data_IF_217927855723
#
_entry.id   IF_217927855723
#
_cell.length_a   1.000
_cell.length_b   1.000
_cell.length_c   1.000
_cell.angle_alpha   90.00
_cell.angle_beta   90.00
_cell.angle_gamma   90.00
#
_symmetry.space_group_name_H-M   'P 1'
#
loop_
_entity.id
_entity.type
_entity.pdbx_description
1 polymer ?
#
# COMPACT_ATOMS: atom_id res chain seq x y z
N UNK A 1 -18.53 15.91 4.70
CA UNK A 1 -19.88 15.79 5.82
C UNK A 1 -20.37 14.38 5.14
N UNK A 2 -20.50 12.93 5.08
CA UNK A 2 -21.70 12.49 4.55
C UNK A 2 -22.79 12.10 5.27
N UNK A 3 -23.53 13.29 4.55
CA UNK A 3 -25.24 13.08 4.90
C UNK A 3 -25.72 11.78 4.95
N UNK A 4 -26.24 10.76 6.15
CA UNK A 4 -27.06 9.41 6.08
C UNK A 4 -28.56 9.85 5.17
N UNK A 5 -28.36 9.47 4.00
CA UNK A 5 -30.39 9.48 3.49
C UNK A 5 -30.92 8.02 3.56
N UNK A 6 -31.86 8.07 4.33
CA UNK A 6 -32.47 6.87 4.45
C UNK A 6 -33.95 7.37 4.11
N UNK A 7 -34.82 6.66 2.93
CA UNK A 7 -35.84 7.03 2.30
C UNK A 7 -36.15 8.27 2.19
N UNK A 8 -35.21 9.22 1.00
CA UNK A 8 -35.63 10.40 0.59
C UNK A 8 -35.44 11.48 1.82
N UNK A 9 -35.19 11.01 2.94
CA UNK A 9 -34.66 11.91 4.03
C UNK A 9 -33.38 12.32 4.74
N UNK A 10 -32.44 13.09 4.90
CA UNK A 10 -31.38 13.51 5.79
C UNK A 10 -31.53 13.12 6.94
N UNK A 11 -30.93 12.22 7.29
CA UNK A 11 -30.40 12.18 9.06
C UNK A 11 -29.62 12.68 10.15
N UNK A 12 -30.32 13.48 10.60
CA UNK A 12 -29.00 14.59 11.14
C UNK A 12 -27.86 13.50 12.32
N UNK A 13 -26.74 13.75 12.22
CA UNK A 13 -25.77 13.26 12.98
C UNK A 13 -25.09 14.21 13.98
N UNK A 14 -24.70 13.66 15.32
CA UNK A 14 -24.58 14.85 16.44
C UNK A 14 -23.64 13.74 16.92
N UNK A 15 -22.10 14.00 16.82
CA UNK A 15 -21.26 13.37 17.69
C UNK A 15 -20.88 11.97 17.36
N UNK A 16 -21.30 11.20 15.72
CA UNK A 16 -21.23 10.03 15.01
C UNK A 16 -22.43 9.42 16.26
N UNK A 17 -23.20 9.67 16.76
CA UNK A 17 -24.81 9.50 17.03
C UNK A 17 -26.00 9.78 16.04
N UNK A 18 -26.84 9.03 15.87
CA UNK A 18 -27.55 9.26 15.04
C UNK A 18 -28.87 9.56 15.51
N UNK A 19 -30.09 10.29 14.48
CA UNK A 19 -31.26 11.01 15.68
C UNK A 19 -32.36 10.00 15.54
N UNK A 20 -33.01 9.85 16.40
CA UNK A 20 -34.36 8.30 16.47
C UNK A 20 -35.48 9.38 15.91
N UNK A 21 -35.42 10.48 16.30
CA UNK A 21 -36.07 11.35 16.04
C UNK A 21 -36.85 11.36 14.56
N UNK A 22 -35.88 11.47 13.97
CA UNK A 22 -35.91 11.69 11.93
C UNK A 22 -35.92 10.86 11.42
N UNK A 23 -35.74 9.30 12.22
CA UNK A 23 -36.11 7.88 11.79
C UNK A 23 -37.83 7.76 12.40
N UNK A 24 -37.88 8.07 12.90
CA UNK A 24 -39.63 8.21 13.50
C UNK A 24 -39.92 9.10 12.55
N UNK A 25 -39.88 9.96 12.32
CA UNK A 25 -40.83 10.71 10.95
C UNK A 25 -40.85 9.98 10.08
N UNK A 26 -39.69 9.93 9.38
CA UNK A 26 -39.27 8.35 8.16
C UNK A 26 -39.93 7.07 8.08
N UNK A 27 -40.02 6.83 9.10
CA UNK A 27 -41.08 5.25 9.62
C UNK A 27 -42.33 6.13 9.61
N UNK A 28 -43.20 7.18 9.29
CA UNK A 28 -44.35 7.11 9.29
C UNK A 28 -44.94 7.70 10.68
N UNK A 29 -44.28 8.26 11.18
CA UNK A 29 -44.39 9.03 12.55
C UNK A 29 -46.02 8.68 13.80
N UNK A 30 -46.03 7.40 13.38
CA UNK A 30 -46.93 6.89 14.46
C UNK A 30 -47.03 6.92 15.94
N UNK A 31 -47.66 7.68 16.67
CA UNK A 31 -47.46 7.64 18.11
C UNK A 31 -46.89 6.59 19.00
N UNK A 32 -47.66 5.53 18.63
CA UNK A 32 -46.93 4.16 19.24
C UNK A 32 -45.47 4.05 18.99
N UNK A 33 -44.77 4.35 17.96
CA UNK A 33 -43.36 4.55 17.35
C UNK A 33 -42.50 4.98 18.34
N UNK A 34 -43.12 6.22 19.16
CA UNK A 34 -42.23 7.30 19.43
C UNK A 34 -41.03 6.66 20.25
N UNK A 35 -39.81 7.31 19.85
CA UNK A 35 -38.33 6.93 20.71
C UNK A 35 -38.61 7.28 22.13
N UNK A 36 -39.24 7.86 22.46
CA UNK A 36 -39.58 8.17 24.26
C UNK A 36 -40.07 6.32 24.86
N UNK A 37 -40.87 5.64 23.96
CA UNK A 37 -41.66 4.59 24.15
C UNK A 37 -40.19 3.36 24.23
N UNK A 38 -39.84 3.53 22.87
CA UNK A 38 -38.21 2.50 22.86
C UNK A 38 -37.45 2.45 23.81
N UNK A 39 -37.01 3.57 24.53
CA UNK A 39 -36.38 3.97 25.46
C UNK A 39 -36.68 3.65 26.69
N UNK A 40 -37.91 3.31 27.00
CA UNK A 40 -38.52 2.61 28.38
C UNK A 40 -38.32 0.91 28.02
N UNK A 41 -38.90 0.34 26.64
CA UNK A 41 -38.37 -0.85 26.78
C UNK A 41 -36.96 -1.61 27.17
N UNK A 42 -37.53 -2.82 28.34
CA UNK A 42 -36.36 -3.11 28.92
C UNK A 42 -35.18 -3.82 28.10
N UNK A 43 -35.57 -4.62 27.20
CA UNK A 43 -34.60 -5.17 26.12
C UNK A 43 -33.94 -4.13 25.26
N UNK A 44 -34.37 -2.87 25.35
CA UNK A 44 -33.69 -1.50 24.95
C UNK A 44 -32.35 -1.32 25.45
N UNK A 45 -32.87 -1.10 27.18
CA UNK A 45 -31.74 -0.47 27.96
C UNK A 45 -30.99 -1.77 28.52
N UNK A 46 -31.60 -3.12 28.43
CA UNK A 46 -29.84 -4.37 28.49
C UNK A 46 -29.08 -4.00 27.08
N UNK A 47 -29.63 -3.83 26.14
CA UNK A 47 -29.08 -3.49 24.87
C UNK A 47 -28.11 -1.89 25.03
N UNK A 48 -28.18 -1.32 25.81
CA UNK A 48 -27.74 -0.02 25.83
C UNK A 48 -26.29 -0.45 27.07
N UNK A 49 -26.95 -1.31 28.04
CA UNK A 49 -26.07 -1.10 29.08
C UNK A 49 -25.02 -2.19 28.30
N UNK A 50 -25.13 -2.86 27.94
CA UNK A 50 -24.15 -3.87 27.00
C UNK A 50 -22.98 -3.29 26.11
N UNK A 51 -23.59 -2.36 24.96
CA UNK A 51 -23.00 -1.44 24.38
C UNK A 51 -21.78 -0.42 25.10
N UNK A 52 -22.46 0.04 26.43
CA UNK A 52 -22.05 0.95 27.25
C UNK A 52 -20.16 0.47 27.72
N UNK A 53 -20.87 -0.97 27.99
CA UNK A 53 -19.90 -1.88 28.86
C UNK A 53 -18.58 -1.69 27.52
N UNK A 54 -18.74 -2.52 26.49
CA UNK A 54 -17.65 -2.30 25.48
C UNK A 54 -17.18 -1.76 25.05
N UNK A 55 -17.85 -0.40 24.56
CA UNK A 55 -17.32 0.72 23.88
C UNK A 55 -16.66 2.04 24.42
N UNK A 56 -16.78 1.54 26.15
CA UNK A 56 -16.55 2.49 27.08
C UNK A 56 -17.42 4.37 26.86
N UNK A 57 -18.13 3.98 25.97
CA UNK A 57 -18.65 5.45 24.70
C UNK A 57 -20.04 5.65 25.30
N UNK A 58 -20.90 6.81 24.97
CA UNK A 58 -22.30 6.83 25.46
C UNK A 58 -22.82 6.24 23.96
N UNK A 59 -23.64 5.37 24.15
CA UNK A 59 -24.60 4.69 23.63
C UNK A 59 -26.00 5.89 23.12
N UNK A 60 -26.83 6.44 24.09
CA UNK A 60 -27.46 7.35 23.59
C UNK A 60 -27.28 8.59 24.50
N UNK A 61 -27.87 9.38 23.80
CA UNK A 61 -27.95 11.15 24.21
C UNK A 61 -29.30 11.44 24.01
N UNK A 62 -29.75 12.11 24.82
CA UNK A 62 -30.91 13.24 25.14
C UNK A 62 -30.49 14.41 24.57
N UNK A 63 -30.87 15.34 23.85
CA UNK A 63 -30.40 16.53 23.66
C UNK A 63 -31.60 17.58 23.55
N UNK A 64 -31.74 18.87 24.59
CA UNK A 64 -32.63 19.73 24.63
C UNK A 64 -32.70 21.02 24.00
N UNK A 65 -33.46 21.76 23.00
CA UNK A 65 -33.38 22.81 22.38
C UNK A 65 -33.72 22.91 21.45
N UNK A 66 -33.23 23.62 20.22
CA UNK A 66 -34.29 23.46 18.71
C UNK A 66 -33.08 22.70 17.95
N UNK A 67 -32.01 21.90 18.00
CA UNK A 67 -31.69 20.73 18.11
C UNK A 67 -32.02 19.44 18.44
N UNK A 68 -32.89 19.78 19.31
CA UNK A 68 -33.15 18.80 20.45
C UNK A 68 -33.98 17.55 19.66
N UNK A 69 -33.89 16.21 20.59
CA UNK A 69 -33.92 15.07 20.33
C UNK A 69 -32.92 13.62 20.58
N UNK A 70 -33.73 12.65 20.83
CA UNK A 70 -32.72 11.71 21.04
C UNK A 70 -31.48 10.99 20.12
N UNK A 71 -30.78 11.09 20.10
CA UNK A 71 -29.63 10.52 19.63
C UNK A 71 -28.57 9.06 20.00
N UNK A 72 -28.77 8.36 18.95
CA UNK A 72 -27.98 7.33 19.74
C UNK A 72 -26.84 6.28 18.50
N UNK A 73 -26.01 5.28 18.83
CA UNK A 73 -25.58 4.38 17.88
C UNK A 73 -26.17 4.11 17.32
N UNK A 74 -24.83 3.61 15.98
CA UNK A 74 -26.07 2.60 14.75
C UNK A 74 -26.77 1.36 15.34
N UNK A 75 -26.41 0.91 16.15
CA UNK A 75 -26.82 -0.97 16.56
C UNK A 75 -28.12 -0.37 17.24
N UNK A 76 -28.00 0.80 18.23
CA UNK A 76 -29.68 1.11 18.70
C UNK A 76 -29.86 1.37 17.89
N UNK A 77 -29.72 2.26 16.93
CA UNK A 77 -30.41 2.76 15.50
C UNK A 77 -31.19 1.37 14.71
N UNK A 78 -30.69 0.06 14.10
CA UNK A 78 -30.60 -0.95 13.98
C UNK A 78 -32.02 -1.35 14.52
N UNK A 79 -31.63 -1.64 15.92
CA UNK A 79 -32.71 -2.35 17.19
C UNK A 79 -34.15 -1.40 16.89
N UNK A 80 -33.73 0.33 16.78
CA UNK A 80 -34.94 0.45 16.81
C UNK A 80 -36.05 0.88 15.68
N UNK A 81 -35.23 0.31 14.64
CA UNK A 81 -35.99 0.30 12.82
C UNK A 81 -36.47 -1.14 13.20
N UNK A 82 -35.68 -2.31 13.66
CA UNK A 82 -36.67 -3.94 14.18
C UNK A 82 -37.96 -3.45 14.83
N UNK A 83 -38.09 -2.81 16.07
CA UNK A 83 -39.10 -2.13 16.92
C UNK A 83 -40.22 -1.79 15.79
N UNK A 84 -39.85 -0.69 14.91
CA UNK A 84 -40.74 -0.26 14.57
C UNK A 84 -41.36 -1.12 12.99
N UNK A 85 -41.10 -1.89 12.26
CA UNK A 85 -41.11 -3.07 11.59
C UNK A 85 -40.03 -3.51 10.82
N UNK A 86 -40.81 -4.84 10.38
CA UNK A 86 -39.21 -5.47 9.56
C UNK A 86 -39.06 -5.02 8.13
N UNK A 87 -39.67 -4.44 7.52
CA UNK A 87 -39.54 -3.93 6.26
C UNK A 87 -38.51 -2.72 6.25
N UNK A 88 -38.65 -1.67 7.17
CA UNK A 88 -38.29 -0.17 7.75
C UNK A 88 -36.72 -0.73 8.48
N UNK A 89 -36.50 -2.12 8.89
CA UNK A 89 -35.33 -2.84 9.61
C UNK A 89 -34.15 -3.06 8.46
N UNK A 90 -34.97 -3.77 7.48
CA UNK A 90 -34.21 -4.24 6.10
C UNK A 90 -33.73 -2.83 5.71
N UNK A 91 -34.16 -2.24 5.40
CA UNK A 91 -34.24 -0.57 4.33
C UNK A 91 -32.99 0.20 5.62
N UNK A 92 -33.02 0.19 6.64
CA UNK A 92 -32.07 0.72 7.44
C UNK A 92 -30.70 -0.26 7.79
N UNK A 93 -30.29 -1.52 7.81
CA UNK A 93 -29.89 -2.41 8.01
C UNK A 93 -29.11 -2.22 6.62
N UNK A 94 -29.36 -2.02 5.56
CA UNK A 94 -28.83 -2.42 3.97
C UNK A 94 -28.02 -0.86 4.08
N UNK A 95 -29.11 -0.17 4.04
CA UNK A 95 -28.22 1.51 4.35
C UNK A 95 -26.67 1.90 4.97
N UNK A 96 -27.08 0.85 6.17
CA UNK A 96 -25.62 1.07 6.95
C UNK A 96 -24.46 0.23 6.52
N UNK A 97 -25.04 -1.25 6.10
CA UNK A 97 -23.94 -2.37 5.61
C UNK A 97 -23.10 -1.30 4.33
N UNK A 98 -24.34 -1.04 3.44
CA UNK A 98 -23.74 -0.13 2.38
C UNK A 98 -22.45 0.80 2.62
N UNK A 99 -23.10 1.76 3.82
CA UNK A 99 -22.01 2.65 3.89
C UNK A 99 -20.61 2.40 4.72
N UNK A 100 -20.85 1.00 5.15
CA UNK A 100 -19.32 0.91 6.08
C UNK A 100 -19.08 -0.41 4.11
N UNK A 101 -19.32 -0.76 3.37
CA UNK A 101 -18.99 -0.90 2.21
C UNK A 101 -18.86 0.08 1.07
N UNK A 102 -18.60 1.39 1.33
CA UNK A 102 -18.12 2.38 0.52
C UNK A 102 -16.59 1.72 0.38
N UNK A 103 -16.06 1.89 -0.13
CA UNK A 103 -14.94 0.84 -0.78
C UNK A 103 -14.11 2.24 0.04
N UNK A 104 -13.45 1.88 1.09
CA UNK A 104 -12.29 2.15 1.32
C UNK A 104 -11.97 0.95 0.61
N UNK A 105 -11.55 1.55 -0.25
CA UNK A 105 -9.83 1.48 -1.32
C UNK A 105 -9.14 0.59 -0.70
N UNK A 106 -8.80 0.05 0.82
CA UNK A 106 -7.40 -0.36 0.90
C UNK A 106 -6.64 0.33 -0.72
N UNK A 107 -5.89 0.91 -0.19
CA UNK A 107 -5.28 1.81 -0.79
C UNK A 107 -3.85 0.53 -1.78
N UNK A 108 -4.37 0.13 -3.12
CA UNK A 108 -3.80 -0.60 -4.23
C UNK A 108 -2.48 -0.12 -4.05
N UNK A 109 -1.26 -0.60 -3.48
CA UNK A 109 0.50 -0.39 -3.45
C UNK A 109 0.33 0.80 -4.90
N UNK A 110 0.48 1.70 -5.26
CA UNK A 110 0.51 2.82 -5.78
C UNK A 110 0.92 2.10 -7.21
N UNK A 111 0.48 1.91 -8.66
CA UNK A 111 1.28 0.94 -9.54
C UNK A 111 2.96 2.03 -9.66
N UNK A 112 3.46 0.55 -9.78
CA UNK A 112 5.50 1.55 -9.81
C UNK A 112 4.85 2.91 -10.80
N UNK A 113 5.91 3.75 -10.65
CA UNK A 113 5.77 4.88 -11.63
C UNK A 113 6.66 4.18 -12.84
N UNK A 114 6.30 4.21 -14.20
CA UNK A 114 6.95 3.55 -15.22
C UNK A 114 7.40 5.06 -15.47
N UNK A 115 8.39 5.05 -16.47
CA UNK A 115 8.95 6.39 -16.90
C UNK A 115 9.00 6.04 -18.43
N UNK A 116 8.47 6.70 -19.06
CA UNK A 116 8.65 6.44 -20.60
C UNK A 116 9.80 6.90 -21.58
N UNK A 117 11.09 6.55 -21.84
CA UNK A 117 12.32 6.66 -22.26
C UNK A 117 11.89 6.31 -23.13
N UNK A 118 12.84 7.15 -24.41
CA UNK A 118 12.98 6.19 -25.76
C UNK A 118 14.72 6.46 -25.87
N UNK A 119 15.53 5.26 -26.02
CA UNK A 119 17.11 5.61 -25.88
C UNK A 119 17.25 5.52 -27.34
N UNK A 120 18.65 5.79 -27.34
CA UNK A 120 19.15 5.74 -28.60
C UNK A 120 20.36 4.61 -28.50
N UNK A 121 20.15 3.73 -29.39
CA UNK A 121 21.74 2.61 -29.35
C UNK A 121 22.80 2.81 -29.06
N UNK A 122 23.22 4.36 -29.41
CA UNK A 122 24.65 4.97 -28.61
C UNK A 122 24.51 5.18 -27.27
N UNK A 123 23.00 5.46 -26.80
CA UNK A 123 22.93 5.35 -25.18
C UNK A 123 23.59 4.33 -24.87
N UNK A 124 22.64 3.28 -25.22
CA UNK A 124 22.82 1.92 -24.36
C UNK A 124 24.00 1.75 -24.90
N UNK A 125 24.93 1.91 -25.69
CA UNK A 125 26.45 1.30 -26.01
C UNK A 125 26.93 1.78 -24.67
N UNK A 126 26.68 3.15 -24.58
CA UNK A 126 27.64 4.17 -23.88
C UNK A 126 27.18 3.45 -22.35
N UNK A 127 26.19 3.38 -21.86
CA UNK A 127 25.66 2.82 -20.73
C UNK A 127 25.91 1.06 -20.44
N UNK A 128 26.60 0.80 -21.75
CA UNK A 128 27.16 -0.84 -21.62
C UNK A 128 28.50 -0.84 -21.37
N UNK A 129 29.20 -0.29 -22.22
CA UNK A 129 30.39 0.58 -21.64
C UNK A 129 31.07 0.66 -20.77
N UNK A 130 30.13 1.99 -19.92
CA UNK A 130 30.67 2.33 -18.56
C UNK A 130 30.54 1.21 -17.39
N UNK A 131 29.38 0.36 -18.17
CA UNK A 131 29.17 -1.03 -16.53
C UNK A 131 30.80 -1.83 -16.84
N UNK A 132 30.86 -1.86 -18.34
CA UNK A 132 31.87 -2.80 -18.80
C UNK A 132 33.13 -2.21 -17.85
N UNK A 133 33.44 -0.78 -18.13
CA UNK A 133 35.07 -0.15 -17.90
C UNK A 133 34.91 -0.42 -16.30
N UNK A 134 33.86 -0.26 -15.57
CA UNK A 134 33.83 -0.28 -14.27
C UNK A 134 33.69 -2.12 -13.77
N UNK A 135 33.42 -2.85 -14.86
CA UNK A 135 33.65 -4.22 -14.29
C UNK A 135 35.30 -4.38 -14.09
N UNK A 136 35.78 -3.88 -15.49
CA UNK A 136 37.46 -4.28 -15.48
C UNK A 136 38.20 -3.46 -14.56
N UNK A 137 38.15 -2.74 -14.17
CA UNK A 137 38.38 -1.66 -13.06
C UNK A 137 38.51 -2.87 -11.62
N UNK A 138 36.79 -2.94 -11.52
CA UNK A 138 36.95 -4.21 -10.35
C UNK A 138 37.70 -5.49 -10.18
N UNK A 139 37.92 -5.66 -11.31
CA UNK A 139 38.41 -6.81 -11.81
C UNK A 139 39.99 -6.51 -11.25
N UNK A 140 40.18 -5.68 -12.35
CA UNK A 140 41.94 -5.40 -11.86
C UNK A 140 42.20 -4.81 -10.69
N UNK A 141 41.33 -4.31 -10.04
CA UNK A 141 41.83 -4.00 -8.14
C UNK A 141 41.93 -5.37 -7.64
N UNK A 142 41.21 -6.46 -8.22
CA UNK A 142 41.02 -7.35 -7.36
C UNK A 142 42.74 -8.56 -7.78
N UNK A 143 42.82 -8.55 -9.13
CA UNK A 143 44.29 -8.97 -9.54
C UNK A 143 45.74 -8.63 -8.89
N UNK A 144 45.30 -7.25 -8.45
CA UNK A 144 46.29 -6.59 -7.38
C UNK A 144 46.20 -6.92 -5.93
N UNK A 145 45.18 -7.19 -5.67
CA UNK A 145 44.98 -7.47 -3.76
C UNK A 145 45.86 -8.61 -3.32
N UNK A 146 46.29 -9.87 -4.11
CA UNK A 146 46.98 -10.95 -3.76
C UNK A 146 48.57 -10.42 -3.51
N UNK A 147 49.16 -9.34 -4.77
CA UNK A 147 50.56 -8.66 -4.49
C UNK A 147 50.40 -7.03 -3.22
N UNK A 148 49.71 -6.71 -3.26
CA UNK A 148 49.53 -5.41 -1.91
C UNK A 148 49.33 -6.19 -0.92
N UNK A 149 48.46 -7.51 -0.20
CA UNK A 149 48.47 -7.91 1.02
C UNK A 149 49.80 -8.81 1.27
N UNK A 150 50.84 -9.59 0.11
CA UNK A 150 52.10 -10.05 0.01
C UNK A 150 53.21 -8.92 0.77
N UNK A 151 53.20 -7.97 0.30
CA UNK A 151 53.90 -6.38 0.41
C UNK A 151 53.53 -5.68 1.92
N UNK A 152 52.26 -6.01 2.28
CA UNK A 152 51.91 -5.93 3.95
C UNK A 152 51.29 -3.76 2.96
N UNK A 153 50.74 -3.49 2.36
CA UNK A 153 50.80 -2.51 1.76
C UNK A 153 49.25 -1.71 2.09
N UNK A 154 49.57 -0.40 2.39
CA UNK A 154 48.13 -0.10 3.85
C UNK A 154 47.00 0.08 2.80
N UNK A 155 47.34 -0.16 0.86
CA UNK A 155 46.47 0.28 0.27
C UNK A 155 45.62 -1.29 -0.13
N UNK A 156 45.79 -2.28 0.90
CA UNK A 156 45.18 -3.58 0.38
C UNK A 156 44.16 -3.44 1.06
N UNK A 157 43.66 -3.06 2.36
CA UNK A 157 42.54 -3.09 3.00
C UNK A 157 41.33 -2.09 1.75
N UNK A 158 41.83 -1.29 1.38
CA UNK A 158 41.47 -0.40 0.54
C UNK A 158 40.61 -0.84 -1.13
N UNK A 159 41.71 -1.50 -1.08
CA UNK A 159 41.27 -2.70 -2.71
C UNK A 159 40.81 -3.97 -2.48
N UNK A 160 40.42 -4.11 -1.07
CA UNK A 160 39.56 -5.00 -0.63
C UNK A 160 37.94 -4.64 -0.95
N UNK A 161 38.21 -3.43 0.12
CA UNK A 161 37.09 -2.72 0.23
C UNK A 161 35.91 -2.47 -1.63
N UNK A 162 37.15 -2.01 -2.35
CA UNK A 162 36.84 -1.41 -3.62
C UNK A 162 36.09 -2.58 -4.47
N UNK A 163 36.76 -4.05 -4.20
CA UNK A 163 36.60 -5.21 -4.83
C UNK A 163 34.92 -5.45 -4.56
N UNK A 164 34.58 -5.53 -3.12
CA UNK A 164 33.52 -5.79 -2.15
C UNK A 164 31.88 -4.58 -2.52
N UNK A 165 32.76 -3.65 -2.43
CA UNK A 165 31.35 -2.48 -2.51
C UNK A 165 30.97 -1.95 -3.99
N UNK A 166 31.98 -2.42 -5.20
CA UNK A 166 31.76 -1.97 -6.20
C UNK A 166 31.41 -3.13 -7.31
N UNK A 167 32.01 -4.22 -6.72
CA UNK A 167 31.74 -5.68 -7.02
C UNK A 167 29.79 -5.97 -6.98
N UNK A 168 29.32 -6.20 -5.61
CA UNK A 168 27.95 -5.64 -5.47
C UNK A 168 27.52 -4.87 -5.95
N UNK A 169 27.74 -3.33 -5.78
CA UNK A 169 27.18 -2.44 -7.58
C UNK A 169 27.25 -2.96 -8.32
N UNK A 170 27.84 -3.94 -9.45
CA UNK A 170 28.23 -4.22 -10.26
C UNK A 170 26.70 -4.99 -10.40
N UNK A 171 26.61 -6.37 -9.89
CA UNK A 171 25.76 -7.70 -9.28
C UNK A 171 24.30 -6.61 -9.41
N UNK A 172 24.16 -5.95 -8.61
CA UNK A 172 22.87 -5.11 -8.69
C UNK A 172 22.65 -4.70 -10.31
N UNK A 173 23.14 -4.35 -10.56
CA UNK A 173 22.87 -3.60 -12.02
C UNK A 173 23.19 -4.47 -13.41
N UNK A 174 23.62 -5.65 -13.15
CA UNK A 174 24.01 -6.59 -14.36
C UNK A 174 22.54 -6.61 -14.64
N UNK A 175 21.35 -6.91 -14.00
CA UNK A 175 20.20 -7.55 -14.87
C UNK A 175 19.48 -6.41 -15.51
N UNK A 176 19.43 -5.30 -15.04
CA UNK A 176 18.90 -3.98 -15.28
C UNK A 176 19.81 -3.74 -17.16
N UNK A 177 21.35 -4.17 -17.01
CA UNK A 177 22.00 -3.98 -18.54
C UNK A 177 21.51 -5.09 -19.52
N UNK A 178 21.80 -6.36 -18.95
CA UNK A 178 21.24 -7.48 -19.62
C UNK A 178 19.58 -6.84 -20.25
N UNK A 179 18.75 -6.71 -19.18
CA UNK A 179 17.70 -6.34 -19.91
C UNK A 179 17.25 -5.08 -21.18
N UNK A 180 17.87 -4.25 -20.93
CA UNK A 180 18.27 -3.03 -22.00
C UNK A 180 19.24 -3.22 -22.93
N UNK A 181 19.96 -4.67 -23.03
CA UNK A 181 20.85 -4.39 -24.04
C UNK A 181 20.74 -6.10 -24.92
N UNK A 182 19.18 -6.71 -23.80
CA UNK A 182 18.32 -7.96 -24.89
C UNK A 182 18.77 -8.41 -26.31
N UNK A 183 18.36 -7.48 -27.15
CA UNK A 183 17.83 -7.18 -28.17
C UNK A 183 19.03 -7.32 -29.36
N UNK A 184 20.41 -6.80 -28.84
CA UNK A 184 21.45 -6.57 -29.41
C UNK A 184 22.30 -8.21 -29.71
N UNK A 185 22.92 -8.25 -30.28
CA UNK A 185 23.87 -9.23 -30.89
C UNK A 185 25.01 -9.42 -31.10
N UNK A 186 26.16 -10.87 -31.36
CA UNK A 186 27.36 -10.58 -30.56
C UNK A 186 27.44 -11.14 -32.74
N UNK A 187 28.56 -10.60 -33.04
CA UNK A 187 28.71 -11.05 -34.93
C UNK A 187 29.82 -11.42 -34.94
N UNK A 188 30.22 -12.39 -35.83
CA UNK A 188 31.57 -12.68 -36.32
C UNK A 188 32.35 -11.42 -37.22
N UNK A 189 31.72 -11.13 -37.56
CA UNK A 189 32.40 -9.56 -38.35
C UNK A 189 31.60 -8.53 -37.83
N UNK A 190 30.95 -8.67 -37.10
CA UNK A 190 30.22 -7.16 -36.62
C UNK A 190 31.12 -6.06 -35.40
N UNK A 191 30.26 -4.97 -35.20
CA UNK A 191 30.60 -3.81 -34.50
C UNK A 191 31.40 -4.13 -33.37
N UNK A 192 32.44 -3.98 -33.01
CA UNK A 192 33.37 -4.20 -31.88
C UNK A 192 32.83 -3.32 -30.56
N UNK A 193 31.73 -2.89 -30.99
CA UNK A 193 31.27 -2.17 -29.58
C UNK A 193 30.30 -2.53 -28.63
N UNK A 194 29.46 -4.11 -29.55
CA UNK A 194 28.90 -5.00 -29.01
C UNK A 194 29.22 -5.89 -28.64
N UNK A 195 30.03 -6.61 -29.39
CA UNK A 195 30.89 -7.70 -29.42
C UNK A 195 32.11 -8.22 -28.08
N UNK A 196 32.56 -6.74 -27.80
CA UNK A 196 32.95 -6.66 -26.67
C UNK A 196 32.61 -6.92 -25.45
N UNK A 197 31.84 -6.60 -25.07
CA UNK A 197 31.10 -6.03 -23.94
C UNK A 197 29.78 -7.05 -23.40
N UNK A 198 29.31 -7.44 -24.36
CA UNK A 198 27.74 -8.49 -24.92
C UNK A 198 28.24 -9.50 -23.64
N UNK A 199 29.70 -10.65 -23.82
CA UNK A 199 29.84 -11.45 -23.54
C UNK A 199 29.91 -11.43 -21.82
N UNK A 200 30.56 -10.39 -21.77
CA UNK A 200 30.66 -10.09 -20.29
C UNK A 200 29.43 -9.59 -19.21
N UNK A 201 28.45 -8.77 -20.21
CA UNK A 201 27.67 -8.40 -19.67
C UNK A 201 26.73 -9.71 -18.94
N UNK A 202 26.49 -11.01 -20.07
CA UNK A 202 25.59 -12.00 -20.07
C UNK A 202 25.66 -12.69 -19.22
N UNK A 203 27.04 -12.50 -19.13
CA UNK A 203 27.92 -13.78 -17.91
C UNK A 203 27.23 -13.83 -16.60
N UNK A 204 26.64 -14.86 -15.98
CA UNK A 204 26.03 -14.40 -14.68
C UNK A 204 26.54 -14.79 -13.49
N UNK A 205 27.89 -15.83 -14.10
CA UNK A 205 29.06 -16.50 -13.23
C UNK A 205 30.47 -15.18 -13.06
N UNK A 206 30.61 -14.40 -13.41
CA UNK A 206 31.56 -13.66 -13.52
C UNK A 206 31.72 -12.62 -12.34
N UNK A 207 30.35 -12.17 -11.89
CA UNK A 207 30.44 -11.50 -10.40
C UNK A 207 29.66 -12.62 -9.06
N UNK A 208 29.92 -13.67 -9.67
CA UNK A 208 29.30 -14.97 -8.30
C UNK A 208 30.32 -14.53 -7.17
N UNK A 209 29.93 -14.42 -6.00
CA UNK A 209 30.83 -14.24 -4.69
C UNK A 209 31.52 -15.56 -4.09
N UNK A 210 31.30 -16.72 -4.97
CA UNK A 210 31.59 -18.25 -4.81
C UNK A 210 33.22 -18.17 -5.69
N UNK A 211 32.85 -17.59 -6.92
CA UNK A 211 34.20 -17.73 -7.85
C UNK A 211 35.09 -16.72 -7.80
N UNK A 212 36.26 -16.65 -7.11
CA UNK A 212 36.73 -15.27 -7.14
C UNK A 212 36.62 -15.11 -8.56
N UNK A 213 36.88 -13.61 -8.71
CA UNK A 213 36.86 -12.80 -10.01
C UNK A 213 38.34 -13.25 -10.14
N UNK A 214 38.63 -13.86 -11.50
CA UNK A 214 40.07 -14.09 -11.38
C UNK A 214 40.08 -15.48 -12.09
N UNK A 215 39.32 -16.36 -11.42
CA UNK A 215 39.27 -18.03 -11.47
C UNK A 215 38.93 -18.16 -13.20
N UNK A 216 39.84 -17.92 -14.09
CA UNK A 216 39.97 -18.29 -15.30
C UNK A 216 41.22 -19.03 -15.81
#
# INVERSE_FOLDING_TARGET
MLNLQILTRAIRTFENLYSLNDLHVASGNLDKHRPTWFVKNQQTQDLITEIEKQTNSTALKTIRGTQGGTYACKEIVIAYAAWISPQFHLVVLRAFLNQVEQPKQLALPEPEKKYPFNHTEQELQQLAWEWFALFKCVEFTHNLIPALDSIQSNFAARAHGIVSEYGSMLRRHQPLIQKLTADFHVETWGDEKWNRVLPTIRDNDILRPKRRLGDF
#
